data_IF_818979554632
#
_entry.id   IF_818979554632
#
_cell.length_a   1.000
_cell.length_b   1.000
_cell.length_c   1.000
_cell.angle_alpha   90.00
_cell.angle_beta   90.00
_cell.angle_gamma   90.00
#
_symmetry.space_group_name_H-M   'P 1'
#
loop_
_entity.id
_entity.type
_entity.pdbx_description
1 polymer ?
#
# COMPACT_ATOMS: atom_id res chain seq x y z
N UNK A 1 17.68 14.48 3.41
CA UNK A 1 16.89 14.48 2.10
C UNK A 1 16.24 12.85 2.57
N UNK A 2 14.80 12.76 1.89
CA UNK A 2 13.70 11.81 2.09
C UNK A 2 14.28 10.79 1.04
N UNK A 3 14.87 9.86 1.67
CA UNK A 3 14.88 8.60 0.46
C UNK A 3 13.73 7.91 -0.47
N UNK A 4 13.98 7.69 -1.22
CA UNK A 4 12.55 6.72 -2.11
C UNK A 4 13.15 5.31 -2.22
N UNK A 5 12.00 4.17 -1.79
CA UNK A 5 12.86 2.80 -1.49
C UNK A 5 11.40 2.10 -2.50
N UNK A 6 12.26 1.79 -3.86
CA UNK A 6 11.10 0.98 -4.63
C UNK A 6 11.37 -0.68 -4.72
N UNK A 7 10.05 -1.13 -5.03
CA UNK A 7 10.27 -2.90 -4.89
C UNK A 7 9.27 -3.21 -6.04
N UNK A 8 9.08 -4.86 -6.76
CA UNK A 8 8.63 -5.19 -7.31
C UNK A 8 7.52 -6.34 -6.48
N UNK A 9 6.17 -5.76 -7.11
CA UNK A 9 5.04 -6.36 -6.70
C UNK A 9 4.95 -7.98 -7.12
N UNK A 10 4.47 -8.54 -6.90
CA UNK A 10 4.33 -9.77 -7.32
C UNK A 10 3.01 -10.34 -7.10
N UNK A 11 1.82 -9.92 -6.47
CA UNK A 11 0.62 -10.28 -5.67
C UNK A 11 0.01 -8.31 -5.60
N UNK A 12 -1.06 -8.25 -5.97
CA UNK A 12 -1.67 -7.08 -5.28
C UNK A 12 -3.31 -7.30 -4.76
N UNK A 13 -3.36 -8.04 -4.15
CA UNK A 13 -4.69 -8.54 -3.27
C UNK A 13 -5.81 -7.30 -2.65
N UNK A 14 -4.81 -5.96 -2.14
CA UNK A 14 -4.97 -5.46 -1.38
C UNK A 14 -4.54 -5.78 -0.10
N UNK A 15 -4.22 -6.61 0.51
CA UNK A 15 -3.70 -7.06 1.28
C UNK A 15 -2.21 -6.27 2.13
N UNK A 16 -1.31 -6.11 1.65
CA UNK A 16 -0.01 -4.98 1.54
C UNK A 16 0.61 -5.05 0.45
N UNK A 17 0.94 -3.80 -0.04
CA UNK A 17 -0.10 -2.66 0.78
C UNK A 17 -1.72 -2.64 1.11
N UNK A 18 -2.05 -2.15 1.80
CA UNK A 18 -3.58 -2.30 2.02
C UNK A 18 -3.85 -0.41 2.16
N UNK A 19 -4.70 -0.11 0.93
CA UNK A 19 -5.08 1.29 0.37
C UNK A 19 -5.90 1.35 0.92
N UNK A 20 -7.12 0.66 1.63
CA UNK A 20 -8.20 1.06 2.31
C UNK A 20 -8.48 1.92 3.77
N UNK A 21 -9.92 2.43 4.03
CA UNK A 21 -9.91 2.76 5.23
C UNK A 21 -9.04 4.43 5.37
N UNK A 22 -8.51 5.07 4.62
CA UNK A 22 -7.94 6.73 4.62
C UNK A 22 -6.93 6.77 4.41
N UNK A 23 -5.80 5.13 4.63
CA UNK A 23 -4.37 5.38 5.31
C UNK A 23 -3.98 4.26 4.33
N UNK A 24 -2.48 4.41 3.45
CA UNK A 24 -1.62 3.41 2.86
C UNK A 24 -1.13 2.68 4.24
N UNK A 25 -1.60 1.65 4.06
CA UNK A 25 -0.45 0.65 5.15
C UNK A 25 0.25 -0.36 4.63
N UNK A 26 1.69 -0.75 5.15
CA UNK A 26 2.40 -1.97 5.07
C UNK A 26 2.88 -2.31 6.16
N UNK A 27 1.66 -3.96 6.53
CA UNK A 27 2.45 -4.55 7.88
C UNK A 27 3.04 -5.95 8.00
N UNK A 28 2.70 -6.38 6.88
CA UNK A 28 3.29 -7.58 6.39
C UNK A 28 4.03 -7.87 5.67
N UNK A 29 3.67 -7.69 3.95
CA UNK A 29 5.44 -7.74 3.18
C UNK A 29 6.26 -6.59 3.32
N UNK A 30 7.25 -6.68 2.87
CA UNK A 30 8.23 -6.61 2.30
C UNK A 30 9.13 -5.60 3.87
N UNK A 31 9.37 -6.90 4.81
CA UNK A 31 9.98 -6.81 6.46
C UNK A 31 11.31 -5.96 6.16
N UNK A 32 12.22 -6.18 5.36
CA UNK A 32 13.32 -5.39 5.31
C UNK A 32 13.29 -3.79 4.98
N UNK A 33 12.04 -3.27 4.19
CA UNK A 33 11.77 -2.04 4.11
C UNK A 33 10.58 -1.38 5.12
N UNK A 34 10.12 -2.23 5.85
CA UNK A 34 9.52 -1.67 6.71
C UNK A 34 10.32 -1.44 8.01
N UNK A 35 11.37 -2.06 8.08
CA UNK A 35 12.48 -2.39 9.04
C UNK A 35 13.47 -1.08 9.37
N UNK A 36 13.38 -0.50 8.12
CA UNK A 36 14.82 0.28 7.62
C UNK A 36 13.75 1.81 7.04
N UNK A 37 12.75 1.65 7.25
CA UNK A 37 12.22 2.82 6.55
C UNK A 37 11.67 3.75 7.99
N UNK A 38 11.60 5.06 7.77
CA UNK A 38 11.42 5.66 9.21
C UNK A 38 10.35 7.10 8.04
N UNK A 39 9.78 7.91 9.41
CA UNK A 39 9.36 9.09 9.09
C UNK A 39 9.64 9.95 7.69
N UNK A 40 8.76 10.52 6.59
CA UNK A 40 9.18 11.12 5.87
C UNK A 40 9.94 10.33 4.42
N UNK A 41 10.13 8.88 5.03
CA UNK A 41 10.51 8.42 3.87
C UNK A 41 9.56 8.28 2.79
N UNK A 42 9.91 7.29 1.17
CA UNK A 42 9.26 7.10 0.58
C UNK A 42 8.76 5.74 0.15
N UNK A 43 7.78 5.40 -0.29
CA UNK A 43 8.26 3.69 -0.53
C UNK A 43 7.16 3.62 -2.11
N UNK A 44 7.53 2.92 -3.29
CA UNK A 44 6.98 2.59 -4.34
C UNK A 44 6.77 1.12 -4.84
N UNK A 45 5.83 0.88 -5.24
CA UNK A 45 5.21 -0.54 -5.36
C UNK A 45 5.25 -0.66 -6.81
N UNK A 46 6.17 -1.43 -7.76
CA UNK A 46 5.70 -1.52 -9.58
C UNK A 46 5.55 -3.39 -9.57
N UNK A 47 4.85 -3.24 -10.75
CA UNK A 47 4.15 -4.05 -11.39
C UNK A 47 5.58 -5.24 -11.91
N UNK A 48 5.76 -6.17 -11.10
CA UNK A 48 6.60 -7.25 -11.51
C UNK A 48 6.10 -7.93 -13.23
N UNK A 49 6.80 -8.79 -13.94
CA UNK A 49 7.04 -9.49 -14.70
C UNK A 49 5.61 -10.29 -14.07
N UNK A 50 5.63 -11.28 -13.17
CA UNK A 50 5.11 -11.92 -12.28
C UNK A 50 3.76 -11.39 -12.18
N UNK A 51 3.66 -10.01 -11.69
CA UNK A 51 2.06 -9.50 -11.75
C UNK A 51 1.59 -9.29 -13.10
N UNK A 52 1.97 -9.14 -13.78
CA UNK A 52 1.92 -8.42 -15.23
C UNK A 52 1.21 -9.98 -15.75
N UNK A 53 1.75 -11.24 -15.20
CA UNK A 53 1.61 -12.44 -16.22
C UNK A 53 0.47 -12.98 -15.38
N UNK A 54 0.17 -12.28 -13.85
CA UNK A 54 -1.34 -13.04 -13.61
C UNK A 54 -2.33 -12.27 -13.64
N UNK A 55 -2.20 -10.84 -13.97
CA UNK A 55 -3.09 -10.13 -14.24
C UNK A 55 -3.19 -10.39 -15.71
N UNK A 56 -3.09 -10.95 -16.50
CA UNK A 56 -3.48 -11.33 -17.86
C UNK A 56 -3.81 -12.74 -17.84
N UNK A 57 -4.06 -13.70 -16.51
CA UNK A 57 -4.41 -14.71 -16.49
C UNK A 57 -5.85 -14.59 -16.06
N UNK A 58 -6.43 -13.37 -15.46
CA UNK A 58 -7.49 -12.58 -15.30
C UNK A 58 -8.14 -11.38 -15.85
N UNK A 59 -7.53 -12.01 -17.29
CA UNK A 59 -8.08 -10.93 -17.80
C UNK A 59 -7.89 -9.39 -18.01
N UNK A 60 -7.24 -9.08 -17.02
CA UNK A 60 -6.27 -7.80 -16.91
C UNK A 60 -5.18 -7.79 -17.41
N UNK A 61 -5.31 -6.37 -18.39
CA UNK A 61 -3.56 -6.25 -18.81
C UNK A 61 -3.00 -5.09 -17.87
N UNK A 62 -1.50 -4.96 -17.52
CA UNK A 62 -1.66 -3.88 -17.00
C UNK A 62 0.34 -3.61 -17.21
N UNK A 63 0.73 -2.63 -17.84
CA UNK A 63 2.04 -2.34 -18.08
C UNK A 63 3.49 -2.88 -16.79
N UNK A 64 4.38 -3.73 -17.08
CA UNK A 64 5.56 -3.86 -16.64
C UNK A 64 6.56 -2.58 -16.12
N UNK A 65 6.58 -2.60 -15.18
CA UNK A 65 6.90 -1.43 -14.24
C UNK A 65 5.91 -0.23 -14.18
N UNK A 66 4.58 -0.47 -14.42
CA UNK A 66 3.62 0.14 -13.96
C UNK A 66 3.85 0.83 -12.27
N UNK A 67 3.79 1.99 -11.83
CA UNK A 67 3.76 2.41 -10.32
C UNK A 67 2.38 1.73 -10.26
N UNK A 68 1.96 0.59 -9.18
CA UNK A 68 1.13 0.49 -8.80
C UNK A 68 0.90 1.22 -7.46
N UNK A 69 1.61 1.99 -6.58
CA UNK A 69 1.43 2.58 -5.19
C UNK A 69 2.79 3.37 -5.11
N UNK A 70 2.29 4.72 -4.31
CA UNK A 70 3.83 5.35 -3.82
C UNK A 70 2.77 5.83 -2.64
N UNK A 71 4.06 6.02 -1.89
CA UNK A 71 3.40 6.53 0.09
C UNK A 71 4.46 7.16 0.62
N UNK A 72 4.32 8.30 1.21
CA UNK A 72 5.24 8.90 1.64
C UNK A 72 4.80 8.41 3.71
N UNK A 73 5.99 7.71 3.90
CA UNK A 73 6.06 7.10 5.46
C UNK A 73 5.62 8.40 6.65
N UNK A 74 4.28 8.62 6.78
CA UNK A 74 4.12 9.22 8.12
C UNK A 74 4.15 9.29 9.50
N UNK A 75 3.56 7.63 9.57
CA UNK A 75 4.22 7.00 10.77
C UNK A 75 4.52 5.50 10.68
N UNK A 76 5.62 5.19 11.69
CA UNK A 76 6.40 4.13 11.74
C UNK A 76 5.75 3.49 12.43
N UNK A 77 4.81 2.20 13.17
CA UNK A 77 4.29 1.88 14.09
C UNK A 77 4.51 0.30 14.61
N UNK A 78 5.43 0.25 15.60
CA UNK A 78 5.30 -1.44 15.94
C UNK A 78 4.05 -1.85 15.56
N UNK A 79 4.27 -3.51 15.27
CA UNK A 79 3.05 -4.41 14.58
C UNK A 79 1.50 -4.23 15.72
N UNK A 80 2.48 -4.56 17.03
CA UNK A 80 0.96 -4.43 18.19
C UNK A 80 0.44 -3.69 18.70
N UNK A 81 1.20 -2.32 18.28
CA UNK A 81 0.52 -1.30 18.88
C UNK A 81 -0.76 -1.23 17.45
N UNK A 82 -0.03 -1.11 16.25
CA UNK A 82 -0.99 -1.01 14.80
C UNK A 82 -2.35 -2.32 15.06
N UNK A 83 -2.15 -3.07 15.66
CA UNK A 83 -3.25 -4.15 16.08
C UNK A 83 -4.19 -3.56 16.93
N UNK A 84 -3.64 -2.54 17.77
CA UNK A 84 -4.26 -2.25 18.90
C UNK A 84 -5.45 -0.80 18.77
N UNK A 85 -4.47 0.03 18.44
CA UNK A 85 -4.86 1.44 17.83
C UNK A 85 -6.25 1.51 17.17
N UNK A 86 -7.03 2.20 17.93
CA UNK A 86 -8.84 2.06 17.28
C UNK A 86 -8.81 2.67 15.55
N UNK A 87 -7.69 3.32 15.35
CA UNK A 87 -7.96 3.74 13.90
C UNK A 87 -7.61 2.63 12.82
N UNK A 88 -7.25 1.65 12.88
CA UNK A 88 -6.63 0.70 12.27
C UNK A 88 -7.76 -0.41 12.25
N UNK A 89 -8.52 -0.26 13.00
CA UNK A 89 -9.22 -1.47 13.33
C UNK A 89 -10.43 -2.33 12.17
N UNK A 90 -10.52 -1.16 11.53
CA UNK A 90 -10.89 -1.65 9.91
C UNK A 90 -9.81 -2.23 9.29
N UNK A 91 -8.65 -1.96 9.51
CA UNK A 91 -7.74 -3.03 8.39
C UNK A 91 -7.07 -4.22 9.00
N UNK A 92 -8.04 -4.65 10.01
CA UNK A 92 -8.13 -6.53 10.72
C UNK A 92 -9.06 -7.17 9.64
N UNK A 93 -8.65 -8.24 8.61
CA UNK A 93 -9.48 -8.70 7.86
C UNK A 93 -10.46 -9.80 8.59
N UNK A 94 -11.71 -10.03 8.20
CA UNK A 94 -12.60 -10.92 8.07
C UNK A 94 -12.77 -11.94 7.11
N UNK A 95 -13.16 -13.04 7.81
CA UNK A 95 -12.98 -14.48 6.93
C UNK A 95 -13.68 -15.04 6.07
N UNK A 96 -15.27 -14.71 6.52
CA UNK A 96 -16.52 -15.45 6.11
C UNK A 96 -17.53 -14.27 5.95
N UNK A 97 -17.04 -13.07 6.43
CA UNK A 97 -18.34 -11.89 6.47
C UNK A 97 -17.85 -10.52 6.02
N UNK A 98 -18.43 -9.68 5.03
CA UNK A 98 -18.33 -8.38 4.38
C UNK A 98 -18.14 -8.85 2.91
N UNK A 99 -17.55 -7.33 2.32
CA UNK A 99 -17.34 -7.08 0.89
C UNK A 99 -16.08 -7.58 0.75
N UNK A 100 -15.57 -7.26 -0.41
CA UNK A 100 -13.99 -7.58 -0.80
C UNK A 100 -13.00 -6.62 0.06
N UNK A 101 -13.57 -5.22 0.41
CA UNK A 101 -12.40 -4.52 1.15
C UNK A 101 -12.30 -4.59 2.80
N UNK A 102 -13.52 -5.12 3.21
CA UNK A 102 -13.17 -6.05 4.54
C UNK A 102 -12.75 -7.03 4.98
N UNK A 103 -12.64 -7.88 3.78
CA UNK A 103 -12.13 -9.44 3.81
C UNK A 103 -10.19 -8.77 3.15
N UNK A 104 -10.19 -7.74 2.89
CA UNK A 104 -8.43 -7.39 2.67
C UNK A 104 -8.06 -6.71 3.84
N UNK A 105 -6.80 -7.12 4.68
CA UNK A 105 -6.78 -6.31 5.74
C UNK A 105 -4.90 -6.55 6.46
N UNK A 106 -3.96 -5.71 6.04
CA UNK A 106 -2.22 -6.30 6.95
C UNK A 106 -2.46 -6.11 8.22
N UNK A 107 -3.81 -5.98 8.90
CA UNK A 107 -4.01 -6.02 10.33
C UNK A 107 -4.09 -6.98 11.04
N UNK A 108 -3.05 -8.43 11.08
CA UNK A 108 -3.48 -9.28 11.64
C UNK A 108 -2.18 -10.38 13.05
N UNK A 109 -1.42 -9.33 12.84
CA UNK A 109 -0.64 -9.75 14.37
C UNK A 109 -0.29 -8.59 15.45
N UNK A 110 -0.50 -9.53 16.70
CA UNK A 110 -0.78 -8.90 17.59
C UNK A 110 0.10 -9.57 18.82
N UNK A 111 0.66 -8.97 20.07
CA UNK A 111 1.38 -9.92 20.99
C UNK A 111 0.12 -10.30 22.29
N UNK A 112 -0.01 -11.40 22.81
CA UNK A 112 -0.23 -11.82 23.54
C UNK A 112 -0.12 -11.77 24.81
N UNK A 113 -0.01 -12.11 26.39
CA UNK A 113 0.32 -11.81 27.95
C UNK A 113 1.76 -12.62 27.42
N UNK A 114 2.13 -13.41 26.76
CA UNK A 114 3.32 -14.39 26.82
C UNK A 114 4.80 -13.60 25.99
N UNK A 115 4.04 -12.02 25.46
CA UNK A 115 5.06 -11.45 24.46
C UNK A 115 5.15 -11.87 23.14
N UNK A 116 4.18 -13.20 22.56
CA UNK A 116 4.48 -13.98 21.41
C UNK A 116 3.78 -13.17 20.37
N UNK A 117 4.18 -13.10 18.83
CA UNK A 117 3.63 -12.70 18.08
C UNK A 117 1.75 -13.80 17.48
N UNK A 118 0.81 -13.35 17.64
CA UNK A 118 0.00 -14.36 17.28
C UNK A 118 -0.89 -13.48 16.07
N UNK A 119 -1.10 -14.74 14.77
CA UNK A 119 -1.94 -14.15 13.82
C UNK A 119 -3.11 -14.47 13.89
N UNK A 120 -3.80 -13.03 13.62
CA UNK A 120 -5.02 -13.49 13.10
C UNK A 120 -6.05 -14.26 12.21
N UNK A 121 -6.68 -14.92 12.12
CA UNK A 121 -7.35 -15.49 11.05
C UNK A 121 -7.78 -14.87 10.30
N UNK A 122 -7.54 -15.30 8.63
CA UNK A 122 -7.16 -14.29 7.54
C UNK A 122 -7.12 -15.46 6.45
N UNK A 123 -7.32 -14.53 5.23
CA UNK A 123 -7.45 -15.60 3.96
C UNK A 123 -5.80 -14.94 2.93
N UNK A 124 -5.14 -14.26 3.67
CA UNK A 124 -4.19 -14.21 2.92
C UNK A 124 -2.64 -15.18 3.05
N UNK A 125 -2.50 -14.65 4.70
CA UNK A 125 -1.10 -15.58 5.21
C UNK A 125 -1.32 -16.29 6.21
N UNK A 126 -1.23 -17.87 6.41
CA UNK A 126 -0.85 -18.64 7.50
C UNK A 126 -0.25 -18.17 8.58
N UNK A 127 0.38 -19.62 8.99
CA UNK A 127 1.31 -19.42 10.22
C UNK A 127 3.03 -19.63 9.74
N UNK A 128 3.02 -19.97 8.83
CA UNK A 128 4.09 -20.24 7.79
C UNK A 128 4.98 -18.97 7.59
N UNK A 129 4.12 -17.77 7.25
CA UNK A 129 4.63 -16.47 7.05
C UNK A 129 5.01 -15.53 8.48
N UNK A 130 5.02 -16.11 9.71
CA UNK A 130 5.09 -15.19 10.82
C UNK A 130 6.19 -14.48 11.26
N UNK A 131 7.24 -15.35 11.22
CA UNK A 131 8.32 -15.02 11.15
C UNK A 131 9.16 -14.16 10.16
N UNK A 132 8.26 -14.38 9.27
CA UNK A 132 8.49 -13.33 7.77
C UNK A 132 8.18 -11.71 7.95
N UNK A 133 6.81 -12.20 8.18
CA UNK A 133 6.27 -10.62 8.58
C UNK A 133 6.64 -10.36 9.54
N UNK A 134 6.13 -10.90 10.85
CA UNK A 134 7.10 -9.83 11.96
C UNK A 134 8.37 -9.48 12.33
N UNK A 135 9.50 -10.86 11.43
CA UNK A 135 10.67 -9.62 11.18
C UNK A 135 10.79 -8.12 10.58
N UNK A 136 10.25 -7.78 10.41
CA UNK A 136 9.90 -5.84 9.67
C UNK A 136 9.80 -5.22 10.70
N UNK A 137 9.13 -6.20 12.14
CA UNK A 137 8.57 -5.51 13.53
C UNK A 137 7.81 -3.93 13.45
N UNK A 138 7.43 -3.44 12.08
CA UNK A 138 6.69 -2.06 12.29
C UNK A 138 6.03 -2.41 10.87
N UNK A 139 4.73 -1.52 11.15
CA UNK A 139 3.62 -1.17 10.04
C UNK A 139 4.17 0.12 9.64
N UNK A 140 4.50 0.62 8.53
CA UNK A 140 4.19 1.54 7.97
C UNK A 140 2.59 2.25 7.36
N UNK A 141 2.58 3.21 7.62
CA UNK A 141 1.47 4.09 7.66
C UNK A 141 1.57 5.64 7.19
N UNK A 142 0.29 6.04 5.79
CA UNK A 142 0.51 7.11 5.12
C UNK A 142 -0.64 7.50 4.89
N UNK A 143 -0.87 9.24 5.38
CA UNK A 143 -2.25 9.81 4.88
C UNK A 143 -1.68 10.04 3.61
N UNK A 144 -0.65 10.48 2.71
CA UNK A 144 -0.47 11.00 1.66
C UNK A 144 0.27 9.65 0.59
N UNK A 145 -0.84 9.15 -0.61
CA UNK A 145 -0.17 8.11 -0.44
C UNK A 145 -1.25 8.02 -2.29
N UNK A 146 -0.27 7.27 -3.20
CA UNK A 146 -1.06 7.40 -4.50
C UNK A 146 -1.17 5.90 -4.95
N UNK A 147 -2.47 5.23 -4.65
CA UNK A 147 -2.79 3.94 -5.47
C UNK A 147 -3.13 3.65 -6.28
N UNK A 148 -2.72 3.12 -7.71
CA UNK A 148 -2.91 2.94 -9.05
C UNK A 148 -4.05 1.28 -9.00
N UNK A 149 -3.22 0.78 -8.38
CA UNK A 149 -3.76 -0.55 -8.55
C UNK A 149 -3.71 -1.14 -9.72
N UNK A 150 -4.72 -1.89 -10.27
CA UNK A 150 -4.99 -2.55 -11.60
C UNK A 150 -4.46 -1.13 -13.32
N UNK A 151 -4.96 0.07 -12.82
CA UNK A 151 -4.58 1.34 -13.66
C UNK A 151 -3.11 1.43 -12.88
N UNK A 152 -2.02 0.54 -12.70
CA UNK A 152 -0.86 1.23 -12.41
C UNK A 152 -0.27 2.55 -13.40
N UNK A 153 0.58 3.57 -12.88
CA UNK A 153 0.77 4.70 -13.61
C UNK A 153 2.30 3.98 -14.26
N UNK A 154 2.32 4.23 -15.72
CA UNK A 154 3.67 4.70 -16.46
C UNK A 154 3.69 6.48 -16.69
N UNK A 155 4.76 6.99 -16.49
CA UNK A 155 5.06 8.41 -17.53
C UNK A 155 4.79 8.42 -18.95
N UNK A 156 3.86 9.45 -19.58
CA UNK A 156 4.09 9.69 -20.96
C UNK A 156 5.66 9.61 -21.35
N UNK A 157 6.15 8.85 -22.05
CA UNK A 157 7.21 8.47 -23.25
C UNK A 157 8.23 7.53 -21.59
N UNK A 158 7.60 7.13 -21.25
CA UNK A 158 8.45 6.27 -19.77
C UNK A 158 9.27 6.61 -18.64
N UNK A 159 9.51 5.69 -18.35
CA UNK A 159 10.28 5.96 -17.13
C UNK A 159 11.62 6.50 -17.20
N UNK A 160 12.51 6.66 -18.43
CA UNK A 160 13.74 6.97 -18.87
C UNK A 160 13.34 8.47 -19.03
N UNK A 161 12.50 8.40 -19.94
CA UNK A 161 12.42 10.14 -20.10
C UNK A 161 11.79 10.94 -18.72
N UNK A 162 10.72 10.57 -18.08
CA UNK A 162 10.67 10.78 -16.49
C UNK A 162 12.12 11.33 -16.31
N UNK A 163 13.10 10.01 -15.72
CA UNK A 163 13.52 10.30 -14.66
C UNK A 163 15.34 10.72 -14.68
N UNK A 164 15.77 10.22 -16.44
CA UNK A 164 16.95 10.37 -16.90
C UNK A 164 17.64 9.51 -17.13
N UNK A 165 17.11 8.18 -16.31
CA UNK A 165 17.70 6.84 -16.18
C UNK A 165 17.02 5.44 -16.54
N UNK A 166 16.81 4.63 -16.34
CA UNK A 166 16.38 3.33 -15.97
C UNK A 166 15.99 2.93 -14.54
N UNK A 167 14.88 2.93 -14.11
CA UNK A 167 13.90 2.44 -13.22
C UNK A 167 14.87 0.65 -13.32
N UNK A 168 15.22 0.56 -11.90
CA UNK A 168 15.87 -0.84 -11.48
C UNK A 168 14.81 -1.82 -11.82
N UNK A 169 15.31 -3.42 -12.12
CA UNK A 169 14.84 -4.21 -12.12
C UNK A 169 14.66 -5.24 -10.87
N UNK A 170 15.33 -4.98 -9.87
CA UNK A 170 15.92 -5.51 -8.67
C UNK A 170 14.44 -5.92 -7.84
N UNK A 171 14.33 -6.81 -6.96
CA UNK A 171 13.31 -6.94 -6.20
C UNK A 171 12.81 -5.86 -5.32
N UNK A 172 14.51 -5.19 -4.81
CA UNK A 172 14.09 -4.06 -3.98
C UNK A 172 15.43 -3.18 -4.44
N UNK A 173 15.18 -1.84 -4.06
CA UNK A 173 16.29 -1.13 -4.53
C UNK A 173 15.94 0.43 -4.06
N UNK A 174 16.75 1.23 -4.19
CA UNK A 174 16.63 2.90 -3.86
C UNK A 174 16.28 3.05 -5.37
N UNK A 175 15.77 4.09 -5.48
CA UNK A 175 15.16 5.06 -6.57
C UNK A 175 16.05 5.99 -7.10
N UNK A 176 16.23 6.52 -8.05
CA UNK A 176 17.20 7.48 -8.38
C UNK A 176 16.88 8.53 -7.85
N UNK A 177 18.13 9.44 -7.53
CA UNK A 177 17.65 11.06 -7.27
C UNK A 177 16.60 11.68 -7.82
N UNK A 178 16.02 12.29 -7.00
CA UNK A 178 14.49 13.55 -7.84
C UNK A 178 13.80 12.58 -8.07
N UNK A 179 13.56 11.06 -7.64
CA UNK A 179 12.34 9.94 -8.35
C UNK A 179 10.80 10.94 -8.14
N UNK A 180 10.97 11.27 -6.67
CA UNK A 180 9.77 11.84 -6.04
C UNK A 180 9.37 12.89 -6.72
N UNK A 181 10.58 13.64 -6.31
CA UNK A 181 9.84 15.14 -7.10
C UNK A 181 9.77 15.08 -8.83
N UNK A 182 10.02 14.38 -9.55
CA UNK A 182 9.81 14.39 -11.07
C UNK A 182 8.74 13.51 -10.74
N UNK A 183 7.88 12.77 -9.89
CA UNK A 183 6.31 11.86 -10.14
C UNK A 183 5.76 12.38 -9.64
N UNK A 184 5.55 13.71 -8.94
CA UNK A 184 4.44 14.14 -7.88
C UNK A 184 4.47 15.64 -8.98
N UNK A 185 5.56 16.31 -9.54
CA UNK A 185 5.43 17.43 -10.67
C UNK A 185 4.52 16.84 -11.72
N UNK A 186 4.80 15.41 -11.99
CA UNK A 186 4.00 14.59 -13.13
C UNK A 186 2.52 14.21 -12.74
N UNK A 187 2.23 14.34 -11.74
CA UNK A 187 0.63 14.16 -10.54
C UNK A 187 0.43 15.14 -10.94
N UNK A 188 1.18 16.42 -10.30
CA UNK A 188 0.40 17.83 -10.88
C UNK A 188 0.30 18.32 -12.00
N UNK A 189 0.86 18.29 -12.64
CA UNK A 189 0.92 18.52 -14.29
C UNK A 189 -0.33 17.76 -14.59
N UNK A 190 -1.13 16.42 -14.33
CA UNK A 190 -1.84 15.95 -14.94
C UNK A 190 -3.21 15.76 -13.80
N UNK A 191 -2.82 16.78 -13.01
CA UNK A 191 -3.74 16.64 -11.50
C UNK A 191 -4.17 15.17 -11.19
N UNK A 192 -3.29 14.09 -11.14
CA UNK A 192 -3.83 13.39 -10.17
C UNK A 192 -3.97 13.50 -8.82
N UNK A 193 -4.95 13.42 -8.45
CA UNK A 193 -5.10 13.14 -6.94
C UNK A 193 -4.60 12.19 -6.09
N UNK A 194 -3.97 12.57 -4.66
CA UNK A 194 -3.85 11.65 -3.67
C UNK A 194 -4.79 10.60 -3.14
N UNK A 195 -4.62 9.37 -2.81
CA UNK A 195 -6.00 8.45 -2.18
C UNK A 195 -5.72 7.45 -3.44
N UNK A 196 -6.82 6.47 -3.54
CA UNK A 196 -7.17 5.90 -4.57
C UNK A 196 -7.67 5.95 -5.62
N UNK A 197 -7.23 5.77 -6.77
CA UNK A 197 -7.59 6.03 -8.44
C UNK A 197 -8.00 4.83 -8.87
N UNK A 198 -7.72 3.22 -8.48
CA UNK A 198 -7.85 1.70 -8.70
C UNK A 198 -7.84 1.33 -7.89
N UNK A 199 -8.69 -0.12 -8.37
CA UNK A 199 -8.55 -1.13 -7.14
C UNK A 199 -7.48 -2.19 -7.54
N UNK A 200 -6.86 -2.99 -6.60
CA UNK A 200 -6.35 -4.07 -6.54
C UNK A 200 -6.53 -4.96 -7.41
N UNK A 201 -5.08 -5.53 -8.00
CA UNK A 201 -4.69 -6.33 -9.33
C UNK A 201 -5.54 -7.51 -9.54
N UNK A 202 -5.50 -8.25 -8.36
CA UNK A 202 -6.06 -9.45 -8.28
C UNK A 202 -7.60 -9.26 -7.86
N UNK A 203 -8.18 -8.38 -7.78
CA UNK A 203 -10.01 -8.40 -7.56
C UNK A 203 -10.64 -8.59 -8.97
N UNK A 204 -10.85 -9.91 -8.75
CA UNK A 204 -12.20 -9.83 -9.85
C UNK A 204 -13.11 -8.94 -9.88
N UNK A 205 -13.44 -7.90 -10.44
CA UNK A 205 -14.58 -7.04 -10.67
C UNK A 205 -15.56 -7.19 -11.84
N UNK A 206 -16.90 -7.73 -11.41
CA UNK A 206 -17.87 -7.91 -12.35
C UNK A 206 -18.69 -6.86 -11.89
N UNK A 207 -19.23 -6.30 -13.25
CA UNK A 207 -19.93 -5.25 -13.63
C UNK A 207 -20.66 -4.90 -12.46
N UNK A 208 -21.26 -5.60 -11.17
CA UNK A 208 -22.32 -5.43 -10.04
C UNK A 208 -21.39 -4.57 -8.94
N UNK A 209 -19.70 -5.50 -9.23
CA UNK A 209 -19.11 -4.46 -7.90
C UNK A 209 -18.46 -3.26 -8.36
N UNK A 210 -18.21 -2.85 -9.42
CA UNK A 210 -18.14 -1.38 -9.95
C UNK A 210 -19.43 -0.19 -9.81
N UNK A 211 -20.50 -1.05 -9.40
CA UNK A 211 -21.60 -0.44 -9.08
C UNK A 211 -22.01 0.37 -7.63
N UNK A 212 -21.81 -1.30 -6.75
CA UNK A 212 -21.99 -1.19 -5.32
C UNK A 212 -21.07 -0.40 -4.42
N UNK A 213 -19.87 -0.37 -4.88
CA UNK A 213 -18.81 0.53 -4.41
C UNK A 213 -18.79 1.67 -4.86
N UNK A 214 -19.90 2.88 -4.40
CA UNK A 214 -19.16 4.03 -5.18
C UNK A 214 -17.85 4.13 -5.19
N UNK A 215 -17.59 5.23 -6.37
CA UNK A 215 -15.93 5.66 -6.78
C UNK A 215 -15.53 5.85 -5.24
N UNK A 216 -13.74 5.13 -4.84
CA UNK A 216 -13.02 5.77 -3.97
C UNK A 216 -12.93 7.02 -4.11
N UNK A 217 -13.37 7.92 -4.40
CA UNK A 217 -12.90 9.24 -3.61
C UNK A 217 -13.46 9.49 -2.08
N UNK A 218 -12.21 8.86 -1.68
CA UNK A 218 -12.30 9.41 -0.35
C UNK A 218 -11.88 10.90 0.20
N UNK A 219 -12.34 11.82 0.32
CA UNK A 219 -11.99 13.26 -0.16
C UNK A 219 -11.26 13.30 1.02
N UNK A 220 -10.17 14.24 0.77
CA UNK A 220 -9.36 14.80 2.04
C UNK A 220 -9.55 14.98 3.23
N UNK A 221 -9.11 15.03 4.48
CA UNK A 221 -9.14 16.12 5.70
C UNK A 221 -10.42 16.05 6.93
N UNK A 222 -10.10 15.10 7.27
CA UNK A 222 -10.62 15.26 9.09
C UNK A 222 -9.91 16.80 9.79
N UNK A 223 -10.85 17.59 9.44
CA UNK A 223 -10.56 18.64 10.15
C UNK A 223 -10.62 18.46 11.88
N UNK A 224 -9.19 18.32 12.34
CA UNK A 224 -9.29 18.20 13.51
C UNK A 224 -9.35 19.53 14.76
N UNK A 225 -10.77 19.57 15.13
CA UNK A 225 -11.66 20.61 15.85
C UNK A 225 -10.35 20.96 17.20
N UNK A 226 -9.97 22.08 17.61
CA UNK A 226 -9.29 22.01 18.37
C UNK A 226 -10.15 22.12 19.83
N UNK A 227 -10.05 21.44 20.51
CA UNK A 227 -10.59 21.38 22.01
C UNK A 227 -10.53 22.77 22.59
N UNK A 228 -11.62 23.29 22.68
CA UNK A 228 -12.07 24.44 23.69
C UNK A 228 -11.89 23.97 24.92
N UNK A 229 -10.53 24.99 26.12
CA UNK A 229 -10.27 24.50 27.20
C UNK A 229 -12.08 25.16 27.93
N UNK A 230 -12.70 24.59 28.86
CA UNK A 230 -13.47 24.92 29.71
C UNK A 230 -12.76 26.01 31.36
N UNK A 231 -13.12 26.72 30.84
CA UNK A 231 -13.32 27.44 32.21
C UNK A 231 -14.51 27.51 33.12
#
# INVERSE_FOLDING_TARGET
MDKAIGYLMTHDSGFAPNPFHGHLTLATCKPKVRSASVVGDWVAGFASKQLVERSLKDGLQIPHLGLVYLMRVGEVMPLDQYFRDPRFKAKRPTTNRGGQVERCGDNIYFRRKDGEFHQRRNNNHGENFTTHDTGGKNALIASEFYYFGRRCFVPDGGWVKLLGSNLSTGRTFACPSGFVERVLDHFAAKRVKAGMSGYPCDWNLDAEDMRSTGSPCYPAGSKSRPISARR
#
